data_IF_358872324507
#
_entry.id   IF_358872324507
#
_cell.length_a   1.000
_cell.length_b   1.000
_cell.length_c   1.000
_cell.angle_alpha   90.00
_cell.angle_beta   90.00
_cell.angle_gamma   90.00
#
_symmetry.space_group_name_H-M   'P 1'
#
loop_
_entity.id
_entity.type
_entity.pdbx_description
1 polymer ?
#
# COMPACT_ATOMS: atom_id res chain seq x y z
N UNK A 1 -14.17 10.62 -0.54
CA UNK A 1 -13.18 11.03 0.67
C UNK A 1 -13.49 12.07 1.80
N UNK A 2 -13.95 13.15 1.83
CA UNK A 2 -14.70 13.71 2.98
C UNK A 2 -15.28 13.14 3.74
N UNK A 3 -16.71 12.87 2.20
CA UNK A 3 -18.14 12.15 3.81
C UNK A 3 -17.65 10.64 4.25
N UNK A 4 -16.21 10.55 3.89
CA UNK A 4 -15.87 8.89 4.78
C UNK A 4 -15.07 9.63 5.61
N UNK A 5 -14.48 10.80 6.13
CA UNK A 5 -13.47 10.90 6.69
C UNK A 5 -12.09 10.83 6.71
N UNK A 6 -12.41 10.34 5.23
CA UNK A 6 -10.65 9.97 4.76
C UNK A 6 -9.74 11.39 4.26
N UNK A 7 -8.82 12.00 4.95
CA UNK A 7 -8.09 12.65 4.44
C UNK A 7 -7.07 12.46 3.23
N UNK A 8 -7.19 13.06 2.29
CA UNK A 8 -5.95 12.72 1.56
C UNK A 8 -4.53 13.97 1.39
N UNK A 9 -3.63 13.02 1.36
CA UNK A 9 -2.37 13.35 1.16
C UNK A 9 -1.78 13.27 -0.26
N UNK A 10 -1.12 14.48 -0.81
CA UNK A 10 -0.90 14.76 -2.22
C UNK A 10 0.45 14.92 -2.78
N UNK A 11 1.18 14.08 -3.17
CA UNK A 11 2.17 14.03 -3.32
C UNK A 11 2.76 13.49 -4.56
N UNK A 12 3.98 13.69 -5.65
CA UNK A 12 4.04 12.46 -6.50
C UNK A 12 5.83 12.41 -5.82
N UNK A 13 6.50 11.61 -6.96
CA UNK A 13 8.00 10.92 -6.62
C UNK A 13 9.01 12.05 -7.62
N UNK A 14 8.46 13.23 -8.03
CA UNK A 14 8.79 14.05 -8.55
C UNK A 14 8.86 15.48 -8.17
N UNK A 15 7.60 15.51 -6.99
CA UNK A 15 7.37 16.93 -6.18
C UNK A 15 6.23 16.28 -4.64
N UNK A 16 6.90 17.30 -3.67
CA UNK A 16 5.71 16.85 -2.61
C UNK A 16 6.37 15.70 -1.55
N UNK A 17 7.05 15.02 -2.27
CA UNK A 17 6.54 13.56 -1.43
C UNK A 17 7.99 13.72 -0.04
N UNK A 18 8.77 14.15 0.44
CA UNK A 18 8.95 14.67 1.80
C UNK A 18 7.99 15.28 2.30
N UNK A 19 7.16 15.96 1.89
CA UNK A 19 6.22 17.34 2.86
C UNK A 19 4.77 16.26 3.00
N UNK A 20 4.51 15.09 1.72
CA UNK A 20 3.52 14.01 2.02
C UNK A 20 4.22 12.97 3.29
N UNK A 21 5.53 12.68 3.29
CA UNK A 21 5.96 11.72 4.32
C UNK A 21 5.77 12.72 5.71
N UNK A 22 6.31 13.75 5.63
CA UNK A 22 5.85 14.56 7.20
C UNK A 22 4.70 14.54 7.82
N UNK A 23 3.71 14.40 6.43
CA UNK A 23 1.90 14.89 7.01
C UNK A 23 1.74 13.47 7.53
N UNK A 24 2.35 12.33 6.73
CA UNK A 24 2.11 10.72 6.75
C UNK A 24 2.37 10.87 8.32
N UNK A 25 3.45 10.78 8.83
CA UNK A 25 4.45 10.75 10.18
C UNK A 25 3.12 11.07 11.38
N UNK A 26 3.13 12.79 11.00
CA UNK A 26 2.02 13.45 12.03
C UNK A 26 0.92 12.34 12.04
N UNK A 27 0.38 12.26 10.80
CA UNK A 27 -1.05 11.78 10.70
C UNK A 27 -1.05 10.32 12.01
N UNK A 28 0.21 9.71 11.92
CA UNK A 28 0.23 7.89 12.07
C UNK A 28 0.55 8.54 14.13
N UNK A 29 1.25 10.17 14.37
CA UNK A 29 1.07 10.25 15.82
C UNK A 29 -0.17 11.10 16.51
N UNK A 30 -0.95 11.40 15.32
CA UNK A 30 -2.49 12.25 16.24
C UNK A 30 -3.36 10.50 16.09
N UNK A 31 -2.72 9.93 15.84
CA UNK A 31 -3.83 8.12 16.11
C UNK A 31 -4.46 8.13 14.83
N UNK A 32 -4.05 8.28 13.87
CA UNK A 32 -5.16 8.08 12.48
C UNK A 32 -4.45 6.78 11.82
N UNK A 33 -4.93 6.03 10.80
CA UNK A 33 -4.59 5.60 9.83
C UNK A 33 -3.98 5.88 8.44
N UNK A 34 -3.30 5.24 8.33
CA UNK A 34 -2.35 5.46 6.61
C UNK A 34 -2.93 4.59 5.21
N UNK A 35 -3.69 4.44 4.58
CA UNK A 35 -3.66 4.58 3.62
C UNK A 35 -2.75 4.39 2.37
N UNK A 36 -2.13 3.38 1.64
CA UNK A 36 -0.78 3.68 0.89
C UNK A 36 -1.36 2.52 -0.46
N UNK A 37 -1.11 3.02 -1.58
CA UNK A 37 -0.63 2.58 -2.89
C UNK A 37 0.83 1.33 -2.78
N UNK A 38 1.21 0.20 -2.74
CA UNK A 38 2.62 -0.04 -2.96
C UNK A 38 3.15 0.47 -3.65
N UNK A 39 2.53 0.11 -5.06
CA UNK A 39 3.18 0.90 -6.50
C UNK A 39 2.96 2.76 -6.86
N UNK A 40 2.60 3.18 -5.88
CA UNK A 40 2.48 4.84 -5.96
C UNK A 40 2.04 5.44 -7.59
N UNK A 41 1.63 6.17 -7.91
CA UNK A 41 0.50 7.20 -9.06
C UNK A 41 1.24 6.58 -10.35
N UNK A 42 2.62 6.01 -10.40
CA UNK A 42 2.93 5.78 -11.68
C UNK A 42 3.75 4.57 -11.42
N UNK A 43 3.60 3.91 -10.87
CA UNK A 43 4.21 2.13 -10.48
C UNK A 43 5.74 2.40 -10.80
N UNK A 44 6.31 1.09 -11.48
CA UNK A 44 5.76 0.05 -11.95
C UNK A 44 4.71 -1.11 -11.36
N UNK A 45 3.88 -1.61 -11.83
CA UNK A 45 2.65 -2.05 -10.92
C UNK A 45 3.61 -3.45 -10.07
N UNK A 46 3.06 -3.44 -8.64
CA UNK A 46 3.37 -4.46 -7.99
C UNK A 46 4.81 -4.13 -7.48
N UNK A 47 5.51 -2.78 -7.84
CA UNK A 47 6.31 -2.13 -7.15
C UNK A 47 6.65 -1.94 -5.21
N UNK A 48 6.99 -1.78 -4.71
CA UNK A 48 7.67 -1.41 -3.87
C UNK A 48 8.34 -0.69 -3.20
N UNK A 49 7.34 0.87 -3.23
CA UNK A 49 8.06 1.93 -2.99
C UNK A 49 8.36 2.22 -1.23
N UNK A 50 9.98 2.67 -1.38
CA UNK A 50 10.61 2.74 0.00
C UNK A 50 10.01 3.54 0.84
N UNK A 51 9.33 4.77 0.70
CA UNK A 51 8.93 5.49 1.33
C UNK A 51 7.63 4.64 2.40
N UNK A 52 7.52 3.58 2.20
CA UNK A 52 6.17 2.94 2.86
C UNK A 52 7.32 2.20 4.15
N UNK A 53 8.21 1.65 3.52
CA UNK A 53 9.09 1.32 4.76
C UNK A 53 9.71 1.98 5.48
N UNK A 54 10.47 3.36 5.15
CA UNK A 54 10.52 4.33 5.65
C UNK A 54 9.25 5.04 6.86
N UNK A 55 8.45 4.90 6.43
CA UNK A 55 6.92 5.87 7.40
C UNK A 55 7.32 4.24 8.52
N UNK A 56 6.90 2.83 7.98
CA UNK A 56 6.72 1.95 8.86
C UNK A 56 7.77 2.42 10.65
N UNK A 57 9.49 1.89 10.23
CA UNK A 57 10.45 2.02 10.23
C UNK A 57 10.22 3.34 11.50
N UNK A 58 10.07 4.37 10.86
CA UNK A 58 10.09 5.98 11.94
C UNK A 58 9.09 6.00 12.54
N UNK A 59 7.67 5.52 12.34
CA UNK A 59 6.35 5.31 13.41
C UNK A 59 6.62 4.23 14.04
N UNK A 60 7.42 3.31 13.65
CA UNK A 60 7.45 1.99 14.92
C UNK A 60 6.23 1.39 14.88
N UNK A 61 5.42 1.40 13.81
CA UNK A 61 4.42 0.80 13.45
C UNK A 61 4.15 -0.47 12.79
N UNK A 62 3.45 -1.54 12.74
CA UNK A 62 3.47 -2.51 11.73
C UNK A 62 2.64 -1.58 10.50
N UNK A 63 2.39 -3.07 9.13
CA UNK A 63 1.62 -2.67 7.96
C UNK A 63 1.26 -3.80 7.81
N UNK A 64 -0.33 -3.46 7.97
CA UNK A 64 -1.14 -4.23 7.77
C UNK A 64 -0.96 -3.70 5.99
N UNK A 65 -1.36 -5.64 5.15
CA UNK A 65 -0.61 -5.32 3.89
C UNK A 65 -2.24 -5.87 3.33
N UNK A 66 -2.96 -5.27 2.69
CA UNK A 66 -4.66 -5.85 2.32
C UNK A 66 -4.71 -6.27 0.60
N UNK A 67 -4.71 -7.34 0.70
CA UNK A 67 -4.76 -8.10 -1.01
C UNK A 67 -6.41 -8.47 -1.13
N UNK A 68 -6.50 -8.17 -2.17
CA UNK A 68 -7.91 -8.73 -2.83
C UNK A 68 -7.84 -9.33 -4.29
N UNK A 69 -8.77 -10.39 -3.69
CA UNK A 69 -8.71 -11.10 -5.26
C UNK A 69 -10.03 -11.62 -5.49
N UNK A 70 -10.34 -11.54 -7.14
CA UNK A 70 -11.83 -11.87 -7.38
C UNK A 70 -11.73 -13.45 -8.46
N UNK A 71 -12.67 -14.10 -8.38
CA UNK A 71 -12.62 -15.22 -9.19
C UNK A 71 -13.10 -15.31 -10.34
N UNK A 72 -14.15 -14.17 -10.83
CA UNK A 72 -14.41 -13.58 -12.02
C UNK A 72 -13.81 -12.24 -12.36
N UNK A 73 -13.61 -11.21 -13.07
CA UNK A 73 -13.23 -10.02 -13.12
C UNK A 73 -13.16 -9.54 -14.79
N UNK A 74 -13.60 -8.10 -14.68
CA UNK A 74 -13.01 -7.52 -15.59
C UNK A 74 -11.67 -6.80 -16.01
N UNK A 75 -10.43 -7.10 -16.64
CA UNK A 75 -9.02 -6.22 -16.21
C UNK A 75 -9.09 -5.18 -17.11
N UNK A 76 -8.77 -4.19 -16.72
CA UNK A 76 -8.33 -2.87 -17.67
C UNK A 76 -7.18 -3.12 -17.88
N UNK A 77 -7.08 -2.38 -19.62
CA UNK A 77 -5.65 -1.92 -20.00
C UNK A 77 -5.02 -1.09 -19.40
N UNK A 78 -5.27 -0.62 -18.34
CA UNK A 78 -4.20 0.82 -17.57
C UNK A 78 -2.72 -0.39 -16.96
N UNK A 79 -1.57 0.69 -16.78
CA UNK A 79 -0.64 0.50 -16.41
C UNK A 79 -0.34 -0.46 -14.93
N UNK A 80 -1.37 -0.10 -14.40
CA UNK A 80 -1.70 -1.10 -12.95
C UNK A 80 -2.54 -2.30 -13.35
N UNK A 81 -3.53 -1.98 -14.35
CA UNK A 81 -3.72 -3.49 -14.72
C UNK A 81 -5.09 -3.69 -13.91
N UNK A 82 -5.50 -2.59 -13.82
CA UNK A 82 -6.79 -2.63 -12.58
C UNK A 82 -7.61 -3.97 -12.74
N UNK A 83 -8.38 -4.04 -11.97
CA UNK A 83 -9.77 -5.58 -11.92
C UNK A 83 -11.06 -4.88 -11.38
N UNK A 84 -11.94 -5.36 -12.07
CA UNK A 84 -13.36 -4.75 -11.51
C UNK A 84 -13.80 -6.08 -11.50
N UNK A 85 -14.10 -6.29 -10.37
CA UNK A 85 -14.76 -7.69 -10.23
C UNK A 85 -16.46 -7.81 -11.12
N UNK A 86 -16.86 -8.66 -11.45
CA UNK A 86 -17.91 -9.31 -11.67
C UNK A 86 -19.26 -9.42 -11.04
N UNK A 87 -20.14 -8.86 -11.44
CA UNK A 87 -21.21 -9.16 -10.41
C UNK A 87 -21.37 -10.91 -10.36
N UNK A 88 -21.48 -10.95 -9.13
CA UNK A 88 -21.87 -12.34 -8.58
C UNK A 88 -20.58 -13.10 -8.43
N UNK A 89 -19.14 -12.18 -8.37
CA UNK A 89 -18.05 -12.97 -8.25
C UNK A 89 -17.83 -13.02 -6.80
N UNK A 90 -17.06 -14.31 -6.02
CA UNK A 90 -16.27 -14.47 -4.94
C UNK A 90 -15.22 -13.46 -4.94
N UNK A 91 -15.40 -12.61 -3.62
CA UNK A 91 -14.13 -11.90 -3.78
C UNK A 91 -13.81 -12.13 -2.47
N UNK A 92 -11.81 -12.38 -2.62
CA UNK A 92 -11.35 -12.70 -1.15
C UNK A 92 -10.53 -11.72 -0.54
N UNK A 93 -10.80 -10.90 0.34
CA UNK A 93 -9.85 -10.13 1.26
C UNK A 93 -8.83 -10.77 2.33
N UNK A 94 -7.97 -10.73 2.32
CA UNK A 94 -6.37 -10.96 3.00
C UNK A 94 -5.94 -9.86 3.93
N UNK A 95 -5.53 -10.37 5.20
CA UNK A 95 -5.25 -9.01 5.81
C UNK A 95 -3.49 -9.82 6.14
N UNK A 96 -2.61 -9.19 6.37
CA UNK A 96 -1.60 -9.51 7.06
C UNK A 96 -0.51 -8.72 7.60
N UNK A 97 -0.29 -8.30 9.21
CA UNK A 97 0.21 -7.73 9.56
C UNK A 97 1.62 -8.16 9.95
N UNK A 98 2.58 -7.03 9.90
CA UNK A 98 3.99 -7.14 9.42
C UNK A 98 5.00 -6.51 9.88
N UNK A 99 5.68 -6.55 10.65
CA UNK A 99 6.66 -5.38 11.85
C UNK A 99 8.09 -5.25 11.15
N UNK A 100 8.12 -4.44 10.59
CA UNK A 100 9.74 -4.21 9.84
C UNK A 100 10.83 -3.64 11.29
N UNK A 101 10.69 -3.81 12.79
CA UNK A 101 11.64 -3.55 13.32
C UNK A 101 13.24 -4.51 13.29
N UNK A 102 14.26 -3.85 13.65
CA UNK A 102 15.48 -4.29 13.64
C UNK A 102 16.04 -4.46 12.13
N UNK A 103 15.34 -4.66 11.06
CA UNK A 103 15.34 -4.93 9.82
C UNK A 103 15.91 -3.73 9.06
N UNK A 104 17.30 -4.50 8.01
CA UNK A 104 17.59 -3.50 7.30
C UNK A 104 17.00 -3.32 6.25
N UNK A 105 17.21 -2.54 5.24
CA UNK A 105 16.04 -1.87 4.52
C UNK A 105 16.07 -2.84 3.19
N UNK A 106 17.22 -3.78 3.01
CA UNK A 106 16.85 -4.29 1.62
C UNK A 106 16.09 -5.64 2.20
N UNK A 107 16.29 -6.65 3.77
CA UNK A 107 15.52 -7.29 4.45
C UNK A 107 13.93 -7.12 4.23
N UNK A 108 14.07 -5.69 4.86
CA UNK A 108 12.63 -5.23 5.05
C UNK A 108 11.66 -5.13 4.00
N UNK A 109 12.50 -4.52 2.43
CA UNK A 109 11.55 -4.72 1.49
C UNK A 109 11.74 -6.13 0.57
N UNK A 110 12.64 -6.87 0.89
CA UNK A 110 11.98 -8.45 0.17
C UNK A 110 11.09 -8.71 0.84
N UNK A 111 11.13 -8.76 2.33
CA UNK A 111 10.15 -9.37 3.18
C UNK A 111 8.66 -9.20 2.96
N UNK A 112 8.74 -7.46 2.91
CA UNK A 112 7.30 -7.06 2.31
C UNK A 112 6.57 -7.25 1.11
N UNK A 113 7.36 -7.06 -0.05
CA UNK A 113 7.69 -7.35 -1.41
C UNK A 113 7.45 -8.86 -1.85
N UNK A 114 7.63 -9.94 -1.05
CA UNK A 114 7.13 -11.35 -1.06
C UNK A 114 6.01 -11.70 -0.53
N UNK A 115 5.66 -10.83 0.96
CA UNK A 115 4.27 -10.75 1.55
C UNK A 115 2.93 -10.09 0.64
N UNK A 116 3.42 -9.33 -0.06
CA UNK A 116 2.64 -8.52 -0.99
C UNK A 116 2.10 -9.47 -1.92
N UNK A 117 3.07 -10.21 -2.68
CA UNK A 117 2.80 -10.95 -3.60
C UNK A 117 2.17 -12.57 -3.62
N UNK A 118 2.11 -12.68 -2.49
CA UNK A 118 1.88 -14.09 -2.05
C UNK A 118 0.41 -14.24 -2.95
N UNK A 119 -0.16 -13.48 -2.74
CA UNK A 119 -1.50 -13.85 -3.56
C UNK A 119 -2.36 -13.38 -4.20
N UNK A 120 -1.11 -12.12 -4.89
CA UNK A 120 -1.57 -11.72 -6.55
C UNK A 120 -1.72 -12.05 -7.99
N UNK A 121 -1.55 -13.59 -7.48
CA UNK A 121 -1.94 -14.39 -8.45
C UNK A 121 -2.43 -15.60 -8.65
N UNK A 122 -3.50 -16.07 -7.43
CA UNK A 122 -4.25 -17.35 -6.89
C UNK A 122 -5.66 -16.71 -7.38
#
# INVERSE_FOLDING_TARGET
LALFGIKSLRGSSSKGGSEVFRQGLKALKDNQELLLTPDGPRGPRHTLHEGIIALAQASKLPICIVSISSDKYWQLNSWDKFMIPKPFSKVVFRLQSITLENLNRQEAKQLLQQAMLKYTMT
#
